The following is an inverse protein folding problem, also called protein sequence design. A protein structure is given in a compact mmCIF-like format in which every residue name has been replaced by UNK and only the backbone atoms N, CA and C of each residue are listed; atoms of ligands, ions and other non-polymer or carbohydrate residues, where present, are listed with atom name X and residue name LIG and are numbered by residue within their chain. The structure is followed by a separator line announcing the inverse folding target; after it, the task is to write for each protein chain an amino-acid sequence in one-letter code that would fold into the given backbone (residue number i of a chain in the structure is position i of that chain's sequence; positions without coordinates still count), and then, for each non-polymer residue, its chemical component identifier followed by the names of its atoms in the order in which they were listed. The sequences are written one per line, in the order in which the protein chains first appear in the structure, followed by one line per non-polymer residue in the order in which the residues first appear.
data_IF_015190122350
#
_entry.id   IF_015190122350
#
_cell.length_a   1.000
_cell.length_b   1.000
_cell.length_c   1.000
_cell.angle_alpha   90.00
_cell.angle_beta   90.00
_cell.angle_gamma   90.00
#
_symmetry.space_group_name_H-M   'P 1'
#
loop_
_entity.id
_entity.type
_entity.pdbx_description
1 polymer ?
#
# COMPACT_ATOMS: atom_id res chain seq x y z
N UNK A 1 57.03 59.70 26.75
CA UNK A 1 56.65 59.19 25.35
C UNK A 1 56.02 58.20 25.35
N UNK A 2 54.36 58.06 24.91
CA UNK A 2 53.47 57.45 24.71
C UNK A 2 53.16 56.54 23.34
N UNK A 3 53.71 55.25 23.43
CA UNK A 3 54.02 54.57 22.49
C UNK A 3 51.94 54.17 21.69
N UNK A 4 51.93 55.02 20.37
CA UNK A 4 50.35 54.83 20.20
C UNK A 4 49.91 53.10 19.66
N UNK A 5 51.38 52.60 19.11
CA UNK A 5 51.57 51.25 18.07
C UNK A 5 51.21 50.16 19.74
N UNK A 6 51.42 50.28 20.84
CA UNK A 6 50.74 49.34 22.01
C UNK A 6 49.52 49.45 22.35
N UNK A 7 48.54 50.90 21.86
CA UNK A 7 47.54 50.69 22.29
C UNK A 7 46.54 49.64 21.18
N UNK A 8 46.72 49.82 19.92
CA UNK A 8 46.61 49.45 18.31
C UNK A 8 46.34 48.03 18.83
N UNK A 9 47.57 47.50 19.44
CA UNK A 9 47.90 45.62 19.49
C UNK A 9 47.06 45.32 20.38
N UNK A 10 47.01 46.47 21.71
CA UNK A 10 46.14 45.77 22.66
C UNK A 10 44.75 45.87 22.17
N UNK A 11 44.14 46.84 21.57
CA UNK A 11 42.80 46.94 20.42
C UNK A 11 42.54 45.71 19.76
N UNK A 12 43.44 45.72 19.51
CA UNK A 12 43.06 43.84 18.07
C UNK A 12 43.00 42.68 19.28
N UNK A 13 44.24 42.61 20.12
CA UNK A 13 44.04 41.42 21.21
C UNK A 13 42.96 41.41 22.14
N UNK A 14 42.11 42.54 22.40
CA UNK A 14 40.85 43.11 23.06
C UNK A 14 39.58 42.32 22.76
N UNK A 15 39.93 42.99 21.14
CA UNK A 15 38.65 42.37 20.45
C UNK A 15 38.72 41.25 19.39
N UNK A 16 39.84 40.30 19.09
CA UNK A 16 39.86 39.12 18.85
C UNK A 16 39.56 38.18 20.20
N UNK A 17 39.19 38.38 21.62
CA UNK A 17 39.19 37.63 22.73
C UNK A 17 37.77 38.03 22.81
N UNK A 18 36.68 39.15 22.39
CA UNK A 18 35.68 39.39 22.75
C UNK A 18 34.72 38.63 21.23
N UNK A 19 35.51 38.41 20.18
CA UNK A 19 34.93 37.54 18.84
C UNK A 19 34.94 35.91 19.28
N UNK A 20 35.31 35.83 20.88
CA UNK A 20 34.73 34.54 21.02
C UNK A 20 33.58 34.90 21.24
N UNK A 21 32.97 33.91 20.10
CA UNK A 21 31.74 34.11 19.84
C UNK A 21 30.90 33.44 21.49
N UNK A 22 30.10 33.94 22.23
CA UNK A 22 28.96 33.15 23.07
C UNK A 22 28.35 32.43 22.43
N UNK A 23 28.59 31.03 21.82
CA UNK A 23 27.69 29.71 21.57
C UNK A 23 26.43 29.96 22.06
N UNK A 24 25.30 30.70 21.60
CA UNK A 24 23.95 30.28 22.19
C UNK A 24 23.90 28.77 22.33
N UNK A 25 23.22 28.74 23.12
CA UNK A 25 22.90 27.16 23.05
C UNK A 25 21.63 26.67 21.95
N UNK A 26 22.44 26.01 20.87
CA UNK A 26 21.44 25.50 19.82
C UNK A 26 20.51 24.84 20.09
N UNK A 27 19.10 25.20 19.85
CA UNK A 27 18.39 24.57 20.55
C UNK A 27 18.20 23.18 20.96
N UNK A 28 17.38 22.52 22.22
CA UNK A 28 18.07 21.10 22.32
C UNK A 28 16.53 20.18 21.25
N UNK A 29 17.85 19.73 20.30
CA UNK A 29 17.10 18.67 19.39
C UNK A 29 17.01 17.39 20.39
N UNK A 30 15.47 17.17 20.81
CA UNK A 30 15.28 15.95 22.05
C UNK A 30 16.23 15.52 21.99
N UNK A 31 16.44 14.95 23.31
CA UNK A 31 16.82 13.39 24.03
C UNK A 31 16.94 12.33 23.58
N UNK A 32 17.03 12.64 22.52
CA UNK A 32 16.35 11.00 21.66
C UNK A 32 17.66 10.25 22.25
N UNK A 33 17.45 8.89 22.24
CA UNK A 33 18.31 8.11 23.26
C UNK A 33 19.69 7.73 21.88
N UNK A 34 19.39 7.82 20.60
CA UNK A 34 19.99 7.75 19.60
C UNK A 34 21.30 8.81 19.35
N UNK A 35 20.57 9.99 19.79
CA UNK A 35 21.43 11.28 19.68
C UNK A 35 22.44 10.81 20.77
N UNK A 36 22.41 10.41 22.17
CA UNK A 36 22.99 10.56 23.61
C UNK A 36 23.91 9.41 23.66
N UNK A 37 23.58 8.56 22.62
CA UNK A 37 24.55 6.97 22.05
C UNK A 37 25.57 7.41 21.20
N UNK A 38 25.44 8.45 20.24
CA UNK A 38 26.59 8.88 19.25
C UNK A 38 27.04 10.22 19.64
N UNK A 39 26.64 10.54 20.29
CA UNK A 39 27.42 12.11 20.94
C UNK A 39 28.45 11.96 22.27
N UNK A 40 27.67 10.77 22.80
CA UNK A 40 28.78 10.50 24.29
C UNK A 40 29.81 9.39 24.02
N UNK A 41 30.93 9.99 23.33
CA UNK A 41 32.60 9.36 22.69
C UNK A 41 32.29 7.49 23.33
N UNK A 42 31.44 7.04 22.77
CA UNK A 42 31.64 5.39 23.15
C UNK A 42 32.00 4.66 21.81
N UNK A 43 32.34 5.52 20.59
CA UNK A 43 33.25 5.33 19.44
C UNK A 43 34.62 5.67 19.40
N UNK A 44 35.94 5.14 19.69
CA UNK A 44 37.22 5.73 19.52
C UNK A 44 36.83 6.13 17.65
N UNK A 45 37.46 6.79 17.41
CA UNK A 45 37.67 7.80 15.80
C UNK A 45 38.08 6.51 14.75
N UNK A 46 38.60 5.23 15.38
CA UNK A 46 39.17 4.14 14.36
C UNK A 46 37.71 3.30 14.35
N UNK A 47 37.03 2.94 15.30
CA UNK A 47 36.09 2.34 15.23
C UNK A 47 34.96 2.60 14.40
N UNK A 48 35.06 4.08 14.86
CA UNK A 48 33.73 5.00 13.79
C UNK A 48 33.97 4.64 12.22
N UNK A 49 35.11 4.89 12.07
CA UNK A 49 35.71 4.58 10.59
C UNK A 49 35.83 3.27 10.30
N UNK A 50 35.53 2.05 11.05
CA UNK A 50 35.24 0.42 10.64
C UNK A 50 33.70 0.24 10.67
N UNK A 51 33.19 1.08 11.03
CA UNK A 51 31.84 0.82 11.28
C UNK A 51 30.97 1.39 10.40
N UNK A 52 31.78 2.55 10.08
CA UNK A 52 30.93 3.64 8.43
C UNK A 52 30.68 2.44 7.63
N UNK A 53 31.00 1.65 6.92
CA UNK A 53 30.54 0.64 5.62
C UNK A 53 29.32 0.13 6.21
N UNK A 54 28.98 0.15 7.64
CA UNK A 54 27.86 -1.02 8.14
C UNK A 54 26.80 -0.19 8.14
N UNK A 55 26.92 1.45 8.76
CA UNK A 55 25.99 2.24 8.95
C UNK A 55 24.87 2.74 7.48
N UNK A 56 26.48 2.41 6.21
CA UNK A 56 25.73 2.77 4.93
C UNK A 56 25.34 1.46 4.55
N UNK A 57 25.72 0.40 4.68
CA UNK A 57 24.72 -0.31 4.56
C UNK A 57 22.84 -0.37 5.20
N UNK A 58 23.15 -0.25 6.49
CA UNK A 58 22.13 -0.56 6.82
C UNK A 58 20.61 0.72 6.43
N UNK A 59 21.80 2.31 6.14
CA UNK A 59 20.94 2.90 5.16
C UNK A 59 20.21 2.50 4.15
N UNK A 60 21.06 1.54 3.24
CA UNK A 60 20.70 1.45 2.06
C UNK A 60 19.26 0.12 2.42
N UNK A 61 19.46 -0.65 3.30
CA UNK A 61 18.23 -1.20 3.71
C UNK A 61 17.03 -0.44 3.68
N UNK A 62 17.68 0.29 4.39
CA UNK A 62 16.26 1.61 4.69
C UNK A 62 15.64 2.32 3.72
N UNK A 63 16.46 2.34 2.48
CA UNK A 63 16.06 3.10 1.57
C UNK A 63 15.34 1.95 0.86
N UNK A 64 15.74 0.74 0.55
CA UNK A 64 15.24 -0.36 0.10
C UNK A 64 13.68 -0.69 0.78
N UNK A 65 13.76 -0.51 2.49
CA UNK A 65 12.56 -0.82 2.72
C UNK A 65 11.39 0.15 2.45
N UNK A 66 11.69 1.88 2.45
CA UNK A 66 10.95 2.61 2.20
C UNK A 66 10.27 2.65 0.24
N UNK A 67 11.23 2.32 -0.47
CA UNK A 67 10.66 1.49 -1.62
C UNK A 67 9.73 0.99 -1.91
N UNK A 68 9.96 -0.21 -1.25
CA UNK A 68 9.27 -1.47 -1.15
C UNK A 68 7.85 -1.28 -0.33
N UNK A 69 7.56 -0.19 0.75
CA UNK A 69 6.70 0.20 1.01
C UNK A 69 5.72 1.04 0.69
N UNK A 70 6.60 1.94 -0.54
CA UNK A 70 5.54 2.90 -1.28
C UNK A 70 4.95 2.04 -2.70
N UNK A 71 5.47 0.73 -2.56
CA UNK A 71 5.21 -0.31 -3.57
C UNK A 71 3.48 -0.77 -2.82
N UNK A 72 3.78 -1.25 -1.95
CA UNK A 72 3.13 -2.28 -1.30
C UNK A 72 1.84 -1.39 -0.56
N UNK A 73 1.96 0.38 -0.87
CA UNK A 73 0.83 0.94 -0.41
C UNK A 73 -0.10 1.27 -1.89
N UNK A 74 0.68 1.25 -3.31
CA UNK A 74 -0.25 1.28 -4.28
C UNK A 74 -0.97 -0.15 -4.59
N UNK A 75 -0.21 -0.83 -4.23
CA UNK A 75 -1.03 -2.19 -4.64
C UNK A 75 -2.10 -2.35 -3.32
N UNK A 76 -1.46 -2.53 -2.31
CA UNK A 76 -3.26 -2.37 -1.61
C UNK A 76 -4.08 -1.29 -2.06
N UNK A 77 -4.13 0.42 -2.88
CA UNK A 77 -5.19 0.84 -3.15
C UNK A 77 -5.74 -0.19 -4.85
N UNK A 78 -5.08 -0.88 -5.60
CA UNK A 78 -5.64 -1.54 -6.15
C UNK A 78 -6.43 -2.78 -6.24
N UNK A 79 -6.01 -3.74 -5.29
CA UNK A 79 -6.66 -4.77 -4.43
C UNK A 79 -7.86 -4.39 -4.37
N UNK A 80 -8.21 -3.34 -3.33
CA UNK A 80 -9.58 -3.01 -3.21
C UNK A 80 -10.32 -2.19 -4.02
N UNK A 81 -9.84 -2.00 -5.43
CA UNK A 81 -10.23 -1.37 -6.63
C UNK A 81 -11.01 -2.54 -7.21
N UNK A 82 -10.16 -3.24 -7.47
CA UNK A 82 -10.26 -4.73 -8.20
C UNK A 82 -11.34 -5.72 -7.51
N UNK A 83 -11.13 -5.49 -6.29
CA UNK A 83 -12.27 -6.15 -5.30
C UNK A 83 -13.84 -5.58 -5.36
N UNK A 84 -13.47 -4.64 -5.64
CA UNK A 84 -14.95 -3.83 -5.64
C UNK A 84 -15.37 -3.81 -7.15
N UNK A 85 -14.71 -3.90 -8.29
CA UNK A 85 -14.98 -4.01 -9.61
C UNK A 85 -15.86 -5.73 -9.43
N UNK A 86 -14.66 -6.11 -9.08
CA UNK A 86 -15.19 -8.01 -8.84
C UNK A 86 -16.52 -8.17 -8.21
N UNK A 87 -16.83 -7.85 -7.23
CA UNK A 87 -17.61 -7.76 -6.81
C UNK A 87 -19.58 -7.17 -7.30
N UNK A 88 -18.63 -5.95 -8.21
CA UNK A 88 -19.88 -5.76 -8.91
C UNK A 88 -20.34 -6.43 -9.74
N UNK A 89 -19.42 -6.69 -10.69
CA UNK A 89 -19.75 -7.61 -11.97
C UNK A 89 -19.92 -9.25 -11.19
N UNK A 90 -19.99 -10.01 -10.00
CA UNK A 90 -20.57 -10.52 -9.69
C UNK A 90 -22.29 -10.78 -9.15
N UNK A 91 -22.53 -9.85 -9.05
CA UNK A 91 -23.70 -8.98 -8.65
C UNK A 91 -24.56 -8.86 -9.90
N UNK A 92 -24.04 -8.42 -11.03
CA UNK A 92 -24.50 -8.33 -12.15
C UNK A 92 -24.94 -9.79 -12.79
N UNK A 93 -23.56 -11.07 -12.57
CA UNK A 93 -23.67 -11.78 -13.06
C UNK A 93 -25.06 -12.78 -12.66
N UNK A 94 -24.97 -13.06 -11.15
CA UNK A 94 -26.26 -13.08 -10.27
C UNK A 94 -27.21 -13.00 -10.85
N UNK A 95 -27.84 -11.16 -11.16
CA UNK A 95 -29.24 -10.96 -11.23
C UNK A 95 -29.65 -10.96 -12.87
N UNK A 96 -28.58 -11.17 -13.81
CA UNK A 96 -28.80 -12.18 -15.29
C UNK A 96 -29.34 -13.00 -15.09
N UNK A 97 -28.21 -14.01 -14.76
CA UNK A 97 -28.87 -15.25 -14.25
C UNK A 97 -30.00 -15.57 -13.47
N UNK A 98 -30.28 -14.96 -12.52
CA UNK A 98 -31.34 -14.87 -11.75
C UNK A 98 -32.78 -15.27 -13.13
N UNK A 99 -33.04 -14.10 -13.64
CA UNK A 99 -33.68 -13.61 -14.89
C UNK A 99 -33.59 -14.56 -15.87
N UNK A 100 -32.91 -14.89 -16.21
CA UNK A 100 -32.59 -15.74 -17.30
C UNK A 100 -33.39 -17.34 -16.74
N UNK A 101 -32.96 -17.11 -15.69
CA UNK A 101 -33.45 -18.74 -14.77
C UNK A 101 -35.31 -18.48 -14.56
N UNK A 102 -35.30 -17.70 -14.26
CA UNK A 102 -36.95 -17.04 -14.43
C UNK A 102 -37.41 -16.70 -15.72
N UNK A 103 -36.86 -16.69 -17.05
CA UNK A 103 -37.66 -16.85 -18.28
C UNK A 103 -37.49 -18.52 -18.75
N UNK A 104 -36.57 -18.86 -18.11
CA UNK A 104 -36.04 -20.34 -18.19
C UNK A 104 -37.52 -21.42 -17.57
N UNK A 105 -38.32 -20.69 -16.91
CA UNK A 105 -39.36 -21.48 -15.89
C UNK A 105 -40.34 -22.31 -16.94
N UNK A 106 -40.80 -23.68 -16.84
CA UNK A 106 -41.23 -23.96 -17.65
C UNK A 106 -42.65 -23.14 -17.47
N UNK A 107 -43.54 -22.14 -16.60
CA UNK A 107 -44.87 -21.66 -17.13
C UNK A 107 -44.44 -20.26 -17.63
N UNK A 108 -43.14 -19.81 -17.89
CA UNK A 108 -43.06 -18.70 -18.48
C UNK A 108 -42.77 -18.94 -20.06
N UNK A 109 -42.25 -20.52 -20.12
CA UNK A 109 -42.25 -20.68 -21.78
C UNK A 109 -43.13 -21.04 -22.06
N UNK A 110 -43.74 -21.72 -21.22
CA UNK A 110 -45.30 -22.10 -22.10
C UNK A 110 -46.02 -20.99 -22.43
N UNK A 111 -46.30 -20.04 -21.19
CA UNK A 111 -46.91 -18.62 -21.79
C UNK A 111 -46.27 -17.64 -23.25
N UNK A 112 -45.03 -17.94 -23.14
CA UNK A 112 -43.96 -17.49 -24.51
C UNK A 112 -44.46 -18.21 -25.79
N UNK A 113 -44.73 -19.50 -25.58
CA UNK A 113 -44.97 -20.53 -26.76
C UNK A 113 -46.03 -20.84 -27.12
N UNK A 114 -47.01 -20.20 -26.68
CA UNK A 114 -48.88 -20.40 -26.96
C UNK A 114 -48.93 -19.42 -27.68
N UNK A 115 -48.45 -17.89 -27.70
CA UNK A 115 -48.14 -17.30 -28.80
C UNK A 115 -47.68 -17.43 -29.92
N UNK A 116 -46.54 -18.89 -29.99
CA UNK A 116 -46.41 -19.40 -31.03
C UNK A 116 -47.07 -20.57 -31.64
N UNK A 117 -48.30 -20.95 -30.82
CA UNK A 117 -48.69 -22.04 -31.46
C UNK A 117 -48.29 -23.84 -30.46
N UNK A 118 -47.37 -23.44 -29.76
CA UNK A 118 -46.96 -24.55 -28.91
C UNK A 118 -47.30 -25.02 -27.81
N UNK A 119 -47.74 -26.02 -27.66
CA UNK A 119 -48.75 -26.76 -26.24
C UNK A 119 -48.10 -27.84 -25.69
N UNK A 120 -47.78 -27.44 -24.64
CA UNK A 120 -46.90 -28.88 -23.79
C UNK A 120 -48.15 -30.10 -23.39
N UNK A 121 -47.34 -31.29 -23.53
CA UNK A 121 -48.40 -32.29 -23.11
C UNK A 121 -48.61 -32.40 -22.37
N UNK A 122 -50.10 -32.35 -21.82
CA UNK A 122 -50.57 -32.82 -20.77
C UNK A 122 -50.87 -34.36 -20.30
N UNK A 123 -50.69 -35.30 -21.43
CA UNK A 123 -51.24 -36.85 -21.38
C UNK A 123 -49.82 -37.19 -21.50
N UNK A 124 -49.47 -38.62 -20.34
CA UNK A 124 -48.49 -39.16 -20.57
C UNK A 124 -48.69 -39.99 -21.92
N UNK A 125 -47.04 -39.94 -22.03
CA UNK A 125 -46.81 -40.95 -23.95
C UNK A 125 -47.41 -42.38 -23.32
N UNK A 126 -48.95 -42.49 -24.84
CA UNK A 126 -48.67 -43.90 -24.76
C UNK A 126 -48.13 -44.84 -25.01
N UNK A 127 -47.81 -46.66 -24.36
CA UNK A 127 -47.59 -47.33 -24.47
C UNK A 127 -47.84 -48.04 -25.40
N UNK A 128 -47.80 -48.17 -26.87
CA UNK A 128 -48.35 -48.89 -27.94
C UNK A 128 -47.61 -50.39 -27.86
N UNK A 129 -48.15 -51.40 -27.19
CA UNK A 129 -48.39 -52.45 -27.17
C UNK A 129 -49.10 -53.61 -28.63
N UNK A 130 -48.00 -53.92 -28.96
CA UNK A 130 -48.21 -54.81 -29.70
C UNK A 130 -49.07 -55.91 -29.93
N UNK A 131 -50.49 -55.95 -29.90
CA UNK A 131 -50.96 -57.27 -29.95
C UNK A 131 -50.69 -58.42 -31.03
N UNK A 132 -49.98 -59.16 -30.64
CA UNK A 132 -49.89 -60.22 -31.61
C UNK A 132 -51.32 -60.86 -32.04
N UNK A 133 -51.78 -60.60 -33.28
CA UNK A 133 -53.25 -61.59 -33.51
C UNK A 133 -52.81 -62.79 -33.66
N UNK A 134 -53.52 -63.52 -32.60
CA UNK A 134 -53.42 -64.92 -32.28
C UNK A 134 -54.47 -65.45 -33.60
N UNK A 135 -53.48 -66.13 -34.65
CA UNK A 135 -53.77 -66.73 -35.36
C UNK A 135 -53.86 -68.08 -35.30
#
# INVERSE_FOLDING_TARGET
MTNRLRTEIQEEEVVEQEIVVEEKPRRDFSDNFFVKLLTKGAISTDDATRALPFVLYLAFLGMLYIGNRHMSEQNIRDIDKISKEVKELSWEYKSSKAELAFKSTLTEVAKRADTLGIRTAEEPPQKITVKEDAQ
#
